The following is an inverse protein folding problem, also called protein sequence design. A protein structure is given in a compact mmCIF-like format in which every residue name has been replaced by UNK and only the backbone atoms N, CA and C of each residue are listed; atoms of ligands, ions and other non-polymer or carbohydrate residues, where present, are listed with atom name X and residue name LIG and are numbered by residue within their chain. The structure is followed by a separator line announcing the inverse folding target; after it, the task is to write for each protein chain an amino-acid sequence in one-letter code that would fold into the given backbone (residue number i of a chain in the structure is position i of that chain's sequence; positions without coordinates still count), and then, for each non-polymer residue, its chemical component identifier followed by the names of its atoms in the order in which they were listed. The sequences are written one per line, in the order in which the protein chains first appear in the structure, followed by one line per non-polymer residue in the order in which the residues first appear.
data_IF_845757053877
#
_entry.id   IF_845757053877
#
_cell.length_a   1.000
_cell.length_b   1.000
_cell.length_c   1.000
_cell.angle_alpha   90.00
_cell.angle_beta   90.00
_cell.angle_gamma   90.00
#
_symmetry.space_group_name_H-M   'P 1'
#
loop_
_entity.id
_entity.type
_entity.pdbx_description
1 polymer ?
#
# COMPACT_ATOMS: atom_id res chain seq x y z
N UNK A 1 -35.11 54.77 -30.03
CA UNK A 1 -35.09 54.64 -29.99
C UNK A 1 -34.47 54.35 -29.78
N UNK A 2 -34.98 53.88 -29.40
CA UNK A 2 -34.28 53.48 -29.17
C UNK A 2 -33.90 52.19 -29.14
N UNK A 3 -34.05 52.19 -28.77
CA UNK A 3 -33.85 51.54 -28.25
C UNK A 3 -33.09 50.98 -28.16
N UNK A 4 -33.34 50.82 -28.46
CA UNK A 4 -33.01 49.39 -28.66
C UNK A 4 -32.26 49.29 -28.36
N UNK A 5 -31.79 49.32 -28.39
CA UNK A 5 -31.23 48.92 -27.84
C UNK A 5 -31.42 48.31 -26.93
N UNK A 6 -30.87 48.27 -27.06
CA UNK A 6 -30.67 48.14 -26.24
C UNK A 6 -30.73 47.15 -26.00
N UNK A 7 -30.96 46.53 -26.38
CA UNK A 7 -30.82 45.62 -25.90
C UNK A 7 -30.08 44.75 -26.06
N UNK A 8 -29.62 45.17 -25.99
CA UNK A 8 -28.59 44.72 -25.98
C UNK A 8 -28.79 44.13 -25.26
N UNK A 9 -28.22 43.90 -25.18
CA UNK A 9 -28.09 43.83 -24.65
C UNK A 9 -27.70 42.59 -24.11
N UNK A 10 -27.88 42.88 -24.17
CA UNK A 10 -27.59 41.80 -23.51
C UNK A 10 -27.43 41.11 -23.71
N UNK A 11 -27.74 41.21 -23.64
CA UNK A 11 -27.24 40.05 -23.52
C UNK A 11 -26.09 39.64 -23.10
N UNK A 12 -26.14 39.88 -23.72
CA UNK A 12 -25.03 39.48 -23.34
C UNK A 12 -24.53 38.36 -22.46
N UNK A 13 -24.90 38.52 -22.41
CA UNK A 13 -24.59 38.03 -21.89
C UNK A 13 -24.20 37.33 -21.05
N UNK A 14 -24.51 37.32 -21.45
CA UNK A 14 -24.49 36.25 -20.80
C UNK A 14 -23.71 35.51 -20.92
N UNK A 15 -23.54 36.01 -21.26
CA UNK A 15 -23.07 34.54 -21.18
C UNK A 15 -22.88 34.14 -21.25
N UNK A 16 -22.13 34.31 -20.54
CA UNK A 16 -21.29 33.84 -20.14
C UNK A 16 -21.68 33.51 -19.71
N UNK A 17 -21.29 33.78 -19.80
CA UNK A 17 -20.90 33.10 -18.90
C UNK A 17 -20.73 32.56 -18.87
N UNK A 18 -21.00 32.20 -18.97
CA UNK A 18 -20.76 31.81 -19.07
C UNK A 18 -20.34 30.95 -18.29
N UNK A 19 -20.30 30.95 -18.38
CA UNK A 19 -19.49 30.36 -18.20
C UNK A 19 -18.87 29.89 -18.08
N UNK A 20 -18.51 30.15 -17.64
CA UNK A 20 -18.11 29.51 -17.38
C UNK A 20 -18.16 29.00 -16.93
N UNK A 21 -17.69 28.65 -17.08
CA UNK A 21 -17.53 28.23 -16.12
C UNK A 21 -17.03 27.20 -15.85
N UNK A 22 -17.08 27.08 -16.33
CA UNK A 22 -16.77 26.71 -16.08
C UNK A 22 -16.48 25.89 -16.22
N UNK A 23 -16.31 25.78 -15.57
CA UNK A 23 -15.98 24.85 -15.33
C UNK A 23 -15.40 24.44 -14.92
N UNK A 24 -14.89 24.59 -14.96
CA UNK A 24 -14.17 23.79 -14.74
C UNK A 24 -13.23 23.04 -14.19
N UNK A 25 -13.88 23.30 -14.18
CA UNK A 25 -13.49 22.91 -12.89
C UNK A 25 -13.24 21.41 -13.24
N UNK A 26 -13.66 21.67 -13.36
CA UNK A 26 -13.56 20.25 -12.54
C UNK A 26 -12.28 19.37 -12.75
N UNK A 27 -12.32 19.76 -12.72
CA UNK A 27 -11.15 18.91 -12.93
C UNK A 27 -10.39 18.86 -12.27
N UNK A 28 -10.03 19.48 -11.72
CA UNK A 28 -9.37 19.59 -10.75
C UNK A 28 -9.31 18.55 -9.41
N UNK A 29 -9.82 17.87 -10.03
CA UNK A 29 -10.68 16.96 -8.45
C UNK A 29 -10.10 15.93 -8.38
N UNK A 30 -9.39 15.50 -9.95
CA UNK A 30 -8.84 14.47 -10.29
C UNK A 30 -7.04 14.56 -9.86
N UNK A 31 -6.68 15.46 -9.17
CA UNK A 31 -5.38 16.23 -8.74
C UNK A 31 -5.23 16.23 -7.12
N UNK A 32 -6.02 15.42 -6.54
CA UNK A 32 -5.63 14.89 -5.29
C UNK A 32 -4.48 13.81 -5.65
N UNK A 33 -3.60 14.55 -4.51
CA UNK A 33 -2.08 13.91 -4.59
C UNK A 33 -2.20 12.46 -4.38
N UNK A 34 -1.61 11.81 -5.82
CA UNK A 34 -1.35 10.20 -5.68
C UNK A 34 0.00 9.87 -4.75
N UNK A 35 -0.88 8.82 -4.03
CA UNK A 35 0.30 8.32 -3.26
C UNK A 35 0.97 7.78 -3.90
N UNK A 36 2.97 7.78 -3.67
CA UNK A 36 3.65 7.47 -4.21
C UNK A 36 4.29 6.20 -3.70
N UNK A 37 4.37 5.04 -4.84
CA UNK A 37 4.87 3.62 -4.23
C UNK A 37 5.59 3.71 -3.35
N UNK A 38 5.66 2.97 -2.73
CA UNK A 38 6.92 2.87 -1.48
C UNK A 38 6.88 1.04 -1.24
N UNK A 39 8.22 1.26 -0.08
CA UNK A 39 8.40 -0.59 -0.20
C UNK A 39 7.12 -1.21 0.87
N UNK A 40 6.29 -0.64 1.24
CA UNK A 40 5.15 -1.16 1.73
C UNK A 40 3.87 -1.56 0.65
N UNK A 41 4.03 -0.70 -0.66
CA UNK A 41 3.08 -1.11 -1.28
C UNK A 41 3.52 -2.37 -2.13
N UNK A 42 5.00 -2.56 -2.14
CA UNK A 42 5.59 -3.59 -2.71
C UNK A 42 5.25 -4.90 -2.25
N UNK A 43 5.44 -4.81 -0.33
CA UNK A 43 5.15 -5.48 0.55
C UNK A 43 4.11 -6.49 0.77
N UNK A 44 3.01 -5.08 0.85
CA UNK A 44 1.82 -5.36 0.89
C UNK A 44 1.01 -6.80 0.54
N UNK A 45 0.18 -7.59 0.89
CA UNK A 45 -0.59 -8.72 0.23
C UNK A 45 -0.74 -9.79 1.06
N UNK A 46 -0.86 -11.21 0.47
CA UNK A 46 -0.92 -12.13 1.27
C UNK A 46 -0.62 -13.48 1.21
N UNK A 47 0.80 -13.94 2.10
CA UNK A 47 1.58 -15.00 1.58
C UNK A 47 1.38 -16.24 2.38
N UNK A 48 1.44 -17.19 1.59
CA UNK A 48 0.67 -18.61 1.57
C UNK A 48 2.35 -19.91 2.21
N UNK A 49 1.99 -20.30 3.22
CA UNK A 49 3.71 -21.06 3.36
C UNK A 49 3.69 -21.69 4.60
N UNK A 50 4.41 -21.75 5.59
CA UNK A 50 4.62 -22.99 6.33
C UNK A 50 5.43 -21.81 7.78
N UNK A 51 5.02 -22.55 9.02
CA UNK A 51 5.90 -21.85 10.14
C UNK A 51 7.29 -23.49 9.78
N UNK A 52 8.39 -22.99 10.03
CA UNK A 52 9.32 -23.96 9.59
C UNK A 52 10.00 -24.63 11.13
N UNK A 53 10.11 -23.67 12.13
CA UNK A 53 10.39 -23.89 13.20
C UNK A 53 9.33 -23.08 14.41
N UNK A 54 9.50 -23.17 15.83
CA UNK A 54 9.00 -22.71 16.70
C UNK A 54 9.88 -22.90 17.79
N UNK A 55 9.79 -22.35 18.79
CA UNK A 55 10.71 -22.71 20.40
C UNK A 55 10.53 -23.54 20.45
N UNK A 56 9.92 -24.85 20.12
CA UNK A 56 9.99 -26.22 20.78
C UNK A 56 9.91 -26.96 19.85
N UNK A 57 10.62 -26.67 18.72
CA UNK A 57 10.91 -27.34 17.22
C UNK A 57 9.38 -27.97 16.17
N UNK A 58 8.38 -27.15 16.92
CA UNK A 58 7.24 -28.02 16.02
C UNK A 58 7.48 -27.15 15.03
N UNK A 59 7.00 -27.59 13.64
CA UNK A 59 6.22 -27.30 12.04
C UNK A 59 4.89 -27.30 12.30
N UNK A 60 4.45 -26.51 10.99
CA UNK A 60 2.97 -26.44 10.74
C UNK A 60 3.02 -25.73 9.11
N UNK A 61 1.95 -26.64 8.36
CA UNK A 61 2.08 -26.59 6.99
C UNK A 61 0.98 -25.44 7.14
N UNK A 62 0.62 -24.62 6.16
CA UNK A 62 -0.59 -24.38 5.29
C UNK A 62 -0.76 -22.99 6.29
N UNK A 63 0.19 -21.86 6.36
CA UNK A 63 -0.04 -21.04 7.36
C UNK A 63 -0.26 -19.75 6.25
N UNK A 64 -1.01 -18.96 6.60
CA UNK A 64 -1.20 -17.16 5.79
C UNK A 64 -0.63 -16.47 6.74
N UNK A 65 0.06 -15.40 6.14
CA UNK A 65 0.14 -14.43 6.36
C UNK A 65 -0.04 -13.53 5.53
N UNK A 66 -0.37 -11.80 6.23
CA UNK A 66 -1.36 -11.26 5.59
C UNK A 66 -0.32 -9.96 5.85
N UNK A 67 0.53 -9.18 5.01
CA UNK A 67 1.43 -7.88 5.39
C UNK A 67 0.52 -6.59 4.25
N UNK A 68 0.29 -5.82 5.85
CA UNK A 68 -0.66 -4.32 5.43
C UNK A 68 -0.14 -3.42 5.42
N UNK A 69 0.01 -2.28 4.66
CA UNK A 69 0.60 -1.43 4.85
C UNK A 69 0.14 -0.43 5.95
N UNK A 70 0.32 0.56 6.88
CA UNK A 70 0.31 0.88 7.64
C UNK A 70 0.87 2.53 7.78
N UNK A 71 1.64 2.87 6.62
CA UNK A 71 2.70 3.74 6.64
C UNK A 71 3.67 4.18 5.85
N UNK A 72 4.57 5.17 5.52
CA UNK A 72 5.45 4.96 4.48
C UNK A 72 6.48 3.96 4.61
N UNK A 73 6.76 2.72 4.19
CA UNK A 73 7.76 1.51 4.17
C UNK A 73 7.46 1.41 5.41
N UNK A 74 6.00 1.21 5.75
CA UNK A 74 6.29 0.58 7.04
C UNK A 74 4.41 -0.85 6.86
N UNK A 75 4.84 -1.73 7.44
CA UNK A 75 4.05 -2.62 7.17
C UNK A 75 3.26 -3.37 8.96
N UNK A 76 1.90 -3.73 9.13
CA UNK A 76 1.66 -4.84 10.15
C UNK A 76 2.01 -5.89 9.17
N UNK A 77 2.32 -7.09 9.89
CA UNK A 77 2.23 -8.43 9.68
C UNK A 77 1.45 -9.38 10.97
N UNK A 78 0.05 -9.57 10.15
CA UNK A 78 -1.00 -10.67 10.74
C UNK A 78 -0.65 -12.14 10.62
N UNK A 79 -1.18 -13.03 11.00
CA UNK A 79 -1.16 -14.38 10.73
C UNK A 79 -2.13 -14.97 11.24
N UNK A 80 -2.67 -16.30 10.41
CA UNK A 80 -3.37 -17.26 11.22
C UNK A 80 -2.90 -18.23 12.05
N UNK A 81 -1.72 -18.13 12.39
CA UNK A 81 -1.24 -18.52 12.89
C UNK A 81 -1.17 -18.13 14.51
N UNK A 82 -1.61 -18.68 15.99
CA UNK A 82 -1.67 -17.88 17.37
C UNK A 82 -0.02 -18.05 17.60
N UNK A 83 0.95 -18.75 16.97
CA UNK A 83 1.95 -18.51 17.71
C UNK A 83 3.04 -17.29 16.85
N UNK A 84 2.34 -16.71 15.67
CA UNK A 84 2.63 -15.06 14.96
C UNK A 84 1.98 -14.21 15.88
N UNK A 85 3.18 -13.62 16.36
CA UNK A 85 2.79 -12.55 16.64
C UNK A 85 2.16 -11.18 15.66
N UNK A 86 1.37 -10.23 16.10
CA UNK A 86 0.82 -9.07 15.11
C UNK A 86 2.01 -8.59 14.99
N UNK A 87 2.64 -7.77 14.59
CA UNK A 87 3.79 -7.20 14.42
C UNK A 87 3.66 -6.22 13.49
N UNK A 88 4.88 -4.89 13.72
CA UNK A 88 4.77 -3.62 12.52
C UNK A 88 5.92 -3.49 12.78
N UNK A 89 6.47 -3.32 11.41
CA UNK A 89 8.05 -3.40 10.76
C UNK A 89 8.25 -2.37 9.71
N UNK A 90 9.34 -1.50 10.29
CA UNK A 90 9.69 -0.59 9.02
C UNK A 90 10.70 -1.21 8.20
N UNK A 91 10.56 -1.00 6.55
CA UNK A 91 10.93 -1.33 5.78
C UNK A 91 12.53 -0.87 5.29
N UNK A 92 13.13 -1.65 4.82
CA UNK A 92 14.27 -0.87 4.09
C UNK A 92 14.52 -1.62 3.15
N UNK A 93 15.35 -1.02 2.13
CA UNK A 93 15.90 -2.01 0.33
C UNK A 93 17.37 -2.21 0.79
N UNK A 94 17.40 -3.53 0.18
CA UNK A 94 18.66 -3.68 -0.35
C UNK A 94 18.91 -4.48 -1.65
N UNK A 95 19.11 -4.27 -2.83
CA UNK A 95 19.03 -4.55 -4.00
C UNK A 95 17.95 -5.36 -4.39
N UNK A 96 17.63 -6.31 -4.88
CA UNK A 96 16.22 -6.83 -4.91
C UNK A 96 15.16 -7.52 -3.98
N UNK A 97 15.97 -6.92 -2.31
CA UNK A 97 15.31 -7.43 -0.94
C UNK A 97 14.62 -6.49 -0.67
N UNK A 98 13.84 -7.08 0.47
CA UNK A 98 13.15 -5.32 1.38
C UNK A 98 13.71 -6.18 2.52
N UNK A 99 13.91 -5.66 3.54
CA UNK A 99 13.98 -5.77 5.29
C UNK A 99 13.42 -4.82 6.10
N UNK A 100 13.73 -5.66 7.32
CA UNK A 100 13.03 -5.29 8.29
C UNK A 100 14.35 -3.77 8.61
N UNK A 101 14.21 -2.70 8.72
CA UNK A 101 14.96 -1.51 9.40
C UNK A 101 15.30 -1.71 10.33
N UNK A 102 14.66 -2.31 11.62
CA UNK A 102 14.89 -2.04 12.73
C UNK A 102 14.17 -3.37 13.95
N UNK A 103 14.47 -3.48 15.11
CA UNK A 103 13.32 -4.46 15.52
C UNK A 103 13.88 -5.51 16.05
N UNK A 104 13.22 -6.49 16.12
CA UNK A 104 13.90 -8.14 17.09
C UNK A 104 13.23 -8.42 15.76
N UNK A 105 12.15 -8.48 14.67
CA UNK A 105 11.29 -8.90 13.67
C UNK A 105 12.73 -9.14 12.56
N UNK A 106 12.53 -10.28 12.00
CA UNK A 106 13.39 -10.19 11.04
C UNK A 106 11.98 -10.48 10.05
N UNK A 107 12.69 -9.23 8.57
CA UNK A 107 11.65 -9.59 7.98
C UNK A 107 12.58 -10.01 6.31
N UNK A 108 12.18 -10.58 5.89
CA UNK A 108 12.94 -10.83 4.01
C UNK A 108 11.98 -10.77 2.95
N UNK A 109 11.57 -10.04 1.98
CA UNK A 109 11.39 -9.99 0.94
C UNK A 109 11.96 -9.81 -0.49
N UNK A 110 11.91 -11.50 -0.88
CA UNK A 110 13.24 -11.74 -2.01
C UNK A 110 12.19 -11.29 -3.05
N UNK A 111 12.17 -10.32 -3.95
CA UNK A 111 11.41 -9.71 -5.42
C UNK A 111 12.06 -10.44 -6.15
N UNK A 112 13.71 -11.41 -6.21
CA UNK A 112 13.91 -12.02 -7.29
C UNK A 112 13.27 -13.67 -7.29
N UNK A 113 12.39 -13.86 -7.08
CA UNK A 113 11.93 -14.91 -6.92
C UNK A 113 10.03 -14.36 -7.37
N UNK A 114 9.88 -15.59 -8.26
CA UNK A 114 8.67 -15.17 -9.04
C UNK A 114 7.59 -16.64 -8.43
N UNK A 115 6.80 -16.53 -7.57
CA UNK A 115 6.13 -15.37 -6.67
C UNK A 115 7.43 -15.21 -5.81
N UNK A 116 6.71 -14.00 -5.30
CA UNK A 116 8.67 -13.13 -4.05
C UNK A 116 8.08 -13.96 -3.33
N UNK A 117 8.98 -14.60 -2.36
CA UNK A 117 9.16 -15.29 -1.19
C UNK A 117 9.30 -14.65 0.24
N UNK A 118 8.61 -14.60 1.38
CA UNK A 118 9.12 -13.65 2.47
C UNK A 118 9.60 -14.97 3.13
N UNK A 119 10.33 -14.81 4.14
CA UNK A 119 10.93 -14.87 5.30
C UNK A 119 10.38 -13.99 6.27
N UNK A 120 10.31 -14.85 7.42
CA UNK A 120 10.20 -13.85 8.48
C UNK A 120 10.51 -14.56 10.16
N UNK A 121 11.03 -14.09 10.85
CA UNK A 121 11.61 -14.97 11.70
C UNK A 121 10.92 -13.64 13.24
N UNK A 122 10.48 -14.28 14.26
CA UNK A 122 9.69 -13.29 15.58
C UNK A 122 10.79 -13.96 16.43
N UNK A 123 11.92 -12.60 16.94
CA UNK A 123 12.34 -13.26 17.79
C UNK A 123 13.61 -14.14 18.04
N UNK A 124 13.61 -14.37 16.94
CA UNK A 124 14.90 -16.04 16.64
C UNK A 124 13.94 -17.10 17.44
N UNK A 125 12.73 -17.00 18.02
CA UNK A 125 11.67 -18.27 18.22
C UNK A 125 10.78 -19.07 16.99
N UNK A 126 10.48 -17.97 16.58
CA UNK A 126 10.04 -18.76 15.68
C UNK A 126 9.63 -18.24 14.23
N UNK A 127 9.77 -18.55 12.92
CA UNK A 127 10.52 -18.56 11.86
C UNK A 127 8.68 -19.41 10.73
N UNK A 128 8.80 -18.16 9.69
CA UNK A 128 7.65 -18.73 8.78
C UNK A 128 8.02 -18.06 7.35
N UNK A 129 8.03 -18.92 6.73
CA UNK A 129 8.13 -19.00 5.40
C UNK A 129 7.37 -19.01 4.40
N UNK A 130 7.25 -18.19 3.21
CA UNK A 130 5.96 -18.90 2.05
C UNK A 130 6.54 -17.69 0.74
N UNK A 131 5.43 -17.75 0.18
CA UNK A 131 5.10 -17.32 -1.25
C UNK A 131 4.20 -16.12 -1.60
N UNK A 132 4.34 -14.88 -2.15
CA UNK A 132 3.31 -14.25 -2.16
C UNK A 132 1.85 -14.83 -3.03
N UNK A 133 0.66 -14.49 -2.55
CA UNK A 133 -0.34 -15.12 -3.65
C UNK A 133 -0.88 -14.28 -4.75
#
# INVERSE_FOLDING_TARGET
MKQGVLIRLASLLLVGVVALLPVFTADAQGDAPKHQPDLADVAQGTYFGDVISDSQGASQSGVTVTVTRIGKNRVQITADDARLPTVDVALTQAMDKILNASGTTTFLLDRSQVPMRLDISFRNEVSWSGAKQ
#
